data_IF_368385875982
#
_entry.id   IF_368385875982
#
_cell.length_a   1.000
_cell.length_b   1.000
_cell.length_c   1.000
_cell.angle_alpha   90.00
_cell.angle_beta   90.00
_cell.angle_gamma   90.00
#
_symmetry.space_group_name_H-M   'P 1'
#
loop_
_entity.id
_entity.type
_entity.pdbx_description
1 polymer ?
#
# COMPACT_ATOMS: atom_id res chain seq x y z
N UNK A 1 0.04 -20.02 11.00
CA UNK A 1 0.48 -20.59 9.72
C UNK A 1 1.67 -21.35 10.47
N UNK A 2 1.94 -22.57 9.98
CA UNK A 2 3.14 -23.35 10.27
C UNK A 2 4.16 -23.15 8.92
N UNK A 3 4.92 -21.92 8.43
CA UNK A 3 5.69 -21.64 7.64
C UNK A 3 6.48 -22.69 7.24
N UNK A 4 7.37 -23.12 8.05
CA UNK A 4 8.04 -23.58 8.16
C UNK A 4 7.62 -25.33 7.34
N UNK A 5 7.19 -25.61 7.72
CA UNK A 5 6.24 -27.29 7.00
C UNK A 5 5.56 -26.74 5.48
N UNK A 6 5.18 -25.45 4.86
CA UNK A 6 4.92 -25.33 4.02
C UNK A 6 5.93 -25.14 3.18
N UNK A 7 7.16 -24.42 3.56
CA UNK A 7 8.07 -23.62 2.51
C UNK A 7 9.98 -24.19 3.38
N UNK A 8 9.63 -25.95 3.15
CA UNK A 8 10.65 -26.75 3.63
C UNK A 8 11.37 -27.14 2.42
N UNK A 9 13.06 -26.92 2.63
CA UNK A 9 13.80 -27.00 1.50
C UNK A 9 14.35 -28.55 1.46
N UNK A 10 13.57 -29.25 1.90
CA UNK A 10 14.06 -30.64 1.69
C UNK A 10 13.18 -31.26 0.40
N UNK A 11 11.98 -29.99 0.31
CA UNK A 11 11.29 -30.76 -0.91
C UNK A 11 10.96 -29.73 -2.05
N UNK A 12 11.74 -28.43 -2.07
CA UNK A 12 11.68 -27.58 -2.65
C UNK A 12 13.07 -27.14 -3.32
N UNK A 13 13.04 -26.92 -4.32
CA UNK A 13 14.14 -26.04 -5.05
C UNK A 13 13.91 -24.68 -4.80
N UNK A 14 15.06 -23.94 -4.31
CA UNK A 14 15.28 -22.75 -4.77
C UNK A 14 14.12 -21.96 -5.71
N UNK A 15 13.43 -21.05 -5.58
CA UNK A 15 12.85 -19.86 -6.26
C UNK A 15 14.21 -18.34 -6.86
N UNK A 16 13.90 -18.97 -7.84
CA UNK A 16 14.39 -17.49 -8.93
C UNK A 16 13.70 -16.72 -9.07
N UNK A 17 14.19 -15.45 -8.09
CA UNK A 17 13.39 -14.11 -8.64
C UNK A 17 14.29 -13.19 -9.35
N UNK A 18 13.78 -12.33 -10.00
CA UNK A 18 14.04 -10.73 -10.23
C UNK A 18 13.87 -10.03 -10.19
N UNK A 19 14.22 -8.54 -9.62
CA UNK A 19 14.36 -7.42 -9.12
C UNK A 19 13.93 -6.50 -9.61
N UNK A 20 12.91 -5.74 -10.07
CA UNK A 20 12.54 -4.16 -10.54
C UNK A 20 12.91 -3.16 -9.40
N UNK A 21 13.90 -2.05 -9.31
CA UNK A 21 13.87 -0.96 -8.70
C UNK A 21 14.84 -1.88 -7.15
N UNK A 22 16.09 -0.82 -7.35
CA UNK A 22 16.71 -1.05 -5.83
C UNK A 22 16.77 0.12 -5.03
N UNK A 23 15.26 0.65 -4.73
CA UNK A 23 15.22 1.73 -3.52
C UNK A 23 15.43 0.92 -2.53
N UNK A 24 15.04 1.53 -1.00
CA UNK A 24 14.89 1.23 0.34
C UNK A 24 14.27 -0.08 0.52
N UNK A 25 12.94 -0.24 -0.35
CA UNK A 25 12.25 -1.54 -0.38
C UNK A 25 12.51 -2.71 -0.89
N UNK A 26 13.45 -2.33 -2.28
CA UNK A 26 14.26 -3.45 -2.99
C UNK A 26 15.50 -3.59 -2.43
N UNK A 27 16.05 -2.84 -1.90
CA UNK A 27 17.50 -3.19 -1.04
C UNK A 27 16.70 -4.24 0.09
N UNK A 28 16.41 -3.83 0.89
CA UNK A 28 15.67 -4.67 1.87
C UNK A 28 15.13 -6.04 1.83
N UNK A 29 14.60 -6.30 0.59
CA UNK A 29 14.28 -7.40 0.18
C UNK A 29 15.49 -8.34 -0.64
N UNK A 30 16.34 -7.67 -1.34
CA UNK A 30 17.91 -8.56 -1.91
C UNK A 30 18.15 -8.57 -0.59
N UNK A 31 18.73 -7.64 0.85
CA UNK A 31 19.38 -8.63 1.85
C UNK A 31 18.59 -9.50 2.59
N UNK A 32 17.51 -9.41 2.89
CA UNK A 32 16.63 -10.43 3.39
C UNK A 32 16.59 -12.17 2.69
N UNK A 33 16.61 -11.64 1.57
CA UNK A 33 16.50 -13.11 0.83
C UNK A 33 18.02 -13.88 0.68
N UNK A 34 18.87 -13.23 0.82
CA UNK A 34 20.23 -13.74 1.36
C UNK A 34 19.89 -15.07 2.68
N UNK A 35 19.61 -14.57 3.47
CA UNK A 35 18.84 -15.56 4.46
C UNK A 35 18.07 -16.60 4.00
N UNK A 36 17.11 -16.57 3.06
CA UNK A 36 16.01 -17.36 2.51
C UNK A 36 16.30 -18.72 2.27
N UNK A 37 16.87 -19.75 2.47
CA UNK A 37 17.18 -20.93 1.71
C UNK A 37 16.70 -21.27 0.32
N UNK A 38 15.11 -20.57 0.48
CA UNK A 38 14.39 -21.10 -1.07
C UNK A 38 14.22 -20.05 -1.78
N UNK A 39 15.15 -18.89 -2.16
CA UNK A 39 14.91 -17.67 -2.38
C UNK A 39 16.85 -17.37 -3.15
N UNK A 40 16.69 -17.16 -4.62
CA UNK A 40 17.57 -16.43 -5.34
C UNK A 40 17.16 -15.63 -5.48
N UNK A 41 18.08 -14.36 -5.80
CA UNK A 41 17.68 -13.05 -6.77
C UNK A 41 18.53 -13.10 -7.95
N UNK A 42 18.99 -13.30 -8.64
CA UNK A 42 20.12 -13.57 -9.43
C UNK A 42 20.21 -12.24 -10.17
N UNK A 43 18.85 -11.91 -10.59
CA UNK A 43 19.09 -10.27 -11.60
C UNK A 43 18.14 -9.22 -10.87
N UNK A 44 19.03 -8.13 -11.11
CA UNK A 44 18.30 -6.78 -10.43
C UNK A 44 17.93 -5.55 -12.05
N UNK A 45 16.48 -5.08 -12.03
CA UNK A 45 16.64 -4.14 -13.26
C UNK A 45 16.60 -2.44 -12.91
N UNK A 46 17.05 -1.61 -12.66
CA UNK A 46 17.09 -0.15 -12.15
C UNK A 46 17.61 0.64 -13.01
N UNK A 47 16.80 1.77 -12.94
CA UNK A 47 17.48 2.78 -14.00
C UNK A 47 18.88 3.50 -13.15
N UNK A 48 19.01 3.31 -12.11
CA UNK A 48 20.33 3.42 -11.55
C UNK A 48 21.08 2.68 -10.88
N UNK A 49 21.89 2.15 -12.01
CA UNK A 49 22.35 0.56 -11.88
C UNK A 49 23.64 0.30 -10.58
N UNK A 50 23.99 1.51 -10.57
CA UNK A 50 24.65 1.97 -9.13
C UNK A 50 24.45 1.10 -8.00
N UNK A 51 22.86 1.97 -8.12
CA UNK A 51 22.01 1.49 -6.49
C UNK A 51 21.97 -0.13 -6.50
N UNK A 52 21.62 -1.03 -7.76
CA UNK A 52 21.23 -2.35 -7.36
C UNK A 52 23.22 -3.09 -7.14
N UNK A 53 24.00 -2.99 -7.60
CA UNK A 53 25.20 -2.90 -7.18
C UNK A 53 25.75 -2.83 -5.62
N UNK A 54 25.14 -1.17 -5.34
CA UNK A 54 25.43 -1.31 -3.93
C UNK A 54 24.83 -2.08 -3.09
N UNK A 55 22.91 -2.39 -3.26
CA UNK A 55 22.58 -3.27 -2.92
C UNK A 55 22.95 -4.87 -2.54
N UNK A 56 23.39 -5.76 -3.36
CA UNK A 56 24.25 -6.60 -3.75
C UNK A 56 25.12 -6.73 -2.77
N UNK A 57 26.44 -5.47 -2.72
CA UNK A 57 27.29 -5.74 -1.44
C UNK A 57 26.79 -5.30 -0.45
N UNK A 58 25.69 -4.28 0.16
CA UNK A 58 25.01 -4.52 1.21
C UNK A 58 24.65 -5.93 1.70
N UNK A 59 24.05 -6.71 0.35
CA UNK A 59 23.47 -7.98 1.27
C UNK A 59 24.54 -9.10 1.18
N UNK A 60 25.78 -8.45 1.43
CA UNK A 60 27.13 -9.58 1.69
C UNK A 60 27.72 -9.95 0.00
N UNK A 61 27.18 -9.76 -0.98
CA UNK A 61 27.70 -10.39 -2.07
C UNK A 61 28.64 -9.33 -2.58
N UNK A 62 29.81 -9.89 -2.90
CA UNK A 62 31.00 -8.80 -3.50
C UNK A 62 30.59 -8.36 -5.05
N UNK A 63 31.29 -7.31 -5.24
CA UNK A 63 30.62 -6.84 -6.87
C UNK A 63 31.56 -7.38 -7.70
N UNK A 64 32.72 -8.18 -7.11
CA UNK A 64 33.12 -9.47 -8.40
C UNK A 64 32.42 -10.34 -8.61
N UNK A 65 31.05 -10.58 -8.06
CA UNK A 65 30.02 -11.69 -8.69
C UNK A 65 28.62 -10.85 -9.05
N UNK A 66 29.12 -9.70 -8.95
CA UNK A 66 27.75 -8.43 -10.35
C UNK A 66 28.34 -8.46 -11.42
N UNK A 67 27.62 -8.32 -12.18
CA UNK A 67 27.82 -8.00 -13.64
C UNK A 67 26.90 -7.13 -14.10
N UNK A 68 27.46 -5.77 -14.26
CA UNK A 68 26.26 -4.77 -15.38
C UNK A 68 26.40 -5.01 -16.95
N UNK A 69 25.11 -5.46 -17.06
CA UNK A 69 25.15 -5.89 -18.73
C UNK A 69 23.97 -4.65 -19.25
N UNK A 70 24.03 -4.67 -20.69
CA UNK A 70 23.93 -3.34 -21.54
C UNK A 70 23.16 -4.28 -22.69
N UNK A 71 22.97 -5.24 -22.60
CA UNK A 71 21.99 -6.20 -23.51
C UNK A 71 21.20 -7.50 -22.90
N UNK A 72 20.43 -7.92 -23.75
CA UNK A 72 19.77 -9.46 -23.44
C UNK A 72 20.90 -10.63 -23.66
N UNK A 73 21.98 -10.57 -24.66
CA UNK A 73 22.84 -11.37 -24.82
C UNK A 73 24.10 -11.67 -23.91
N UNK A 74 24.46 -10.17 -23.08
CA UNK A 74 25.28 -10.20 -22.41
C UNK A 74 24.60 -10.28 -21.08
N UNK A 75 23.50 -10.31 -20.49
CA UNK A 75 22.75 -10.88 -19.54
C UNK A 75 22.75 -12.23 -19.26
N UNK A 76 22.69 -12.74 -20.64
CA UNK A 76 22.22 -14.47 -20.74
C UNK A 76 23.87 -14.87 -20.50
N UNK A 77 24.56 -14.28 -21.10
CA UNK A 77 26.16 -15.01 -21.10
C UNK A 77 26.73 -14.61 -19.31
N UNK A 78 26.34 -13.68 -18.67
CA UNK A 78 26.86 -13.36 -17.49
C UNK A 78 26.19 -14.19 -16.35
N UNK A 79 24.47 -14.65 -16.14
CA UNK A 79 24.18 -15.29 -15.74
C UNK A 79 24.56 -16.52 -15.94
N UNK A 80 24.78 -17.19 -17.02
CA UNK A 80 25.12 -18.86 -17.35
C UNK A 80 26.63 -18.39 -16.63
N UNK A 81 27.21 -17.96 -16.52
CA UNK A 81 29.05 -17.89 -16.33
C UNK A 81 28.56 -17.79 -14.28
N UNK A 82 27.37 -18.09 -13.88
CA UNK A 82 26.88 -17.62 -12.52
C UNK A 82 27.46 -16.34 -11.24
N UNK A 83 26.89 -14.86 -12.54
CA UNK A 83 26.93 -13.57 -12.16
C UNK A 83 25.36 -13.27 -11.56
N UNK A 84 25.75 -12.76 -10.72
CA UNK A 84 24.43 -12.11 -10.66
C UNK A 84 24.09 -10.57 -11.67
N UNK A 85 23.10 -10.54 -12.08
CA UNK A 85 22.82 -9.62 -13.40
C UNK A 85 22.43 -8.42 -12.78
N UNK A 86 22.79 -7.11 -13.21
CA UNK A 86 22.08 -5.97 -13.17
C UNK A 86 22.05 -4.98 -14.40
N UNK A 87 20.98 -4.91 -14.66
CA UNK A 87 20.26 -4.12 -16.12
C UNK A 87 19.70 -3.24 -15.62
N UNK A 88 19.27 -2.24 -16.82
CA UNK A 88 18.56 -0.53 -16.86
C UNK A 88 17.43 -1.19 -17.46
N UNK A 89 17.46 -2.00 -18.37
CA UNK A 89 16.34 -2.21 -18.74
C UNK A 89 15.47 -4.14 -18.51
N UNK A 90 14.49 -4.07 -18.27
CA UNK A 90 13.89 -5.52 -18.24
C UNK A 90 13.85 -6.46 -19.06
N UNK A 91 13.73 -5.90 -20.14
CA UNK A 91 14.30 -6.93 -21.40
C UNK A 91 14.89 -7.66 -21.54
N UNK A 92 16.35 -6.94 -21.03
CA UNK A 92 17.77 -7.72 -21.03
C UNK A 92 17.59 -9.18 -20.29
N UNK A 93 16.47 -9.21 -18.97
CA UNK A 93 16.35 -10.05 -18.50
C UNK A 93 14.66 -11.32 -18.54
N UNK A 94 14.27 -10.41 -18.78
CA UNK A 94 12.71 -11.38 -19.24
C UNK A 94 12.73 -12.67 -19.58
N UNK A 95 14.12 -12.77 -20.26
CA UNK A 95 14.49 -14.43 -21.53
C UNK A 95 15.47 -15.03 -19.99
N UNK A 96 15.77 -14.67 -19.01
CA UNK A 96 16.40 -15.76 -18.19
C UNK A 96 15.89 -16.59 -17.41
N UNK A 97 16.14 -18.02 -17.20
CA UNK A 97 14.94 -18.85 -16.22
C UNK A 97 14.75 -18.44 -14.79
N UNK A 98 13.78 -17.53 -14.75
CA UNK A 98 13.40 -16.88 -13.62
C UNK A 98 11.73 -16.96 -13.54
N UNK A 99 11.50 -17.59 -11.96
CA UNK A 99 10.11 -17.95 -11.84
C UNK A 99 9.08 -16.95 -11.34
N UNK A 100 9.94 -15.91 -10.92
CA UNK A 100 9.00 -14.61 -10.12
C UNK A 100 9.86 -12.98 -10.74
N UNK A 101 8.96 -12.32 -10.80
CA UNK A 101 9.06 -10.70 -10.82
C UNK A 101 8.69 -10.07 -9.27
N UNK A 102 9.76 -9.71 -8.35
CA UNK A 102 9.26 -8.81 -7.41
C UNK A 102 9.09 -7.19 -8.20
N UNK A 103 8.24 -6.34 -8.15
CA UNK A 103 8.14 -5.02 -8.84
C UNK A 103 7.96 -4.23 -7.85
N UNK A 104 9.33 -3.20 -7.72
CA UNK A 104 9.55 -2.30 -6.87
C UNK A 104 9.66 -0.81 -7.17
N UNK A 105 9.89 -0.64 -8.26
CA UNK A 105 10.24 0.43 -9.05
C UNK A 105 9.55 2.15 -8.53
N UNK A 106 8.23 1.92 -8.21
CA UNK A 106 7.55 2.80 -8.14
C UNK A 106 7.16 3.74 -9.46
N UNK A 107 7.34 3.22 -10.62
CA UNK A 107 7.31 3.79 -12.06
C UNK A 107 6.26 3.32 -12.32
N UNK A 108 4.83 4.05 -12.28
CA UNK A 108 3.80 3.26 -12.84
C UNK A 108 3.79 2.63 -14.05
N UNK A 109 4.33 3.36 -15.17
CA UNK A 109 4.26 2.86 -17.08
C UNK A 109 5.57 1.97 -16.61
N UNK A 110 6.15 1.87 -16.77
CA UNK A 110 7.56 0.64 -16.56
C UNK A 110 7.66 -0.54 -15.88
N UNK A 111 6.71 -0.26 -14.39
CA UNK A 111 6.26 -1.37 -14.05
C UNK A 111 5.28 -2.16 -14.56
N UNK A 112 4.25 -1.38 -15.27
CA UNK A 112 3.52 -1.99 -15.69
C UNK A 112 3.90 -2.58 -17.30
N UNK A 113 4.45 -2.56 -17.50
CA UNK A 113 5.36 -3.14 -19.10
C UNK A 113 6.62 -4.14 -18.50
N UNK A 114 6.95 -3.90 -17.37
CA UNK A 114 7.89 -5.38 -16.89
C UNK A 114 7.03 -6.24 -16.00
N UNK A 115 5.66 -6.04 -16.09
CA UNK A 115 4.90 -6.80 -14.95
C UNK A 115 4.22 -7.73 -16.13
N UNK A 116 3.70 -7.38 -17.41
CA UNK A 116 2.89 -7.45 -18.31
C UNK A 116 4.16 -8.53 -19.06
N UNK A 117 5.13 -8.06 -19.03
CA UNK A 117 6.39 -8.98 -20.20
C UNK A 117 6.85 -10.29 -19.48
N UNK A 118 7.04 -10.01 -17.99
CA UNK A 118 6.86 -11.03 -17.15
C UNK A 118 5.96 -12.04 -17.45
N UNK A 119 4.73 -11.96 -17.07
CA UNK A 119 3.60 -12.78 -17.30
C UNK A 119 3.77 -13.44 -18.67
N UNK A 120 4.29 -12.37 -19.32
CA UNK A 120 4.42 -13.15 -21.76
C UNK A 120 5.96 -14.00 -20.91
N UNK A 121 6.72 -14.01 -20.51
CA UNK A 121 7.57 -14.94 -20.31
C UNK A 121 7.53 -15.58 -19.11
N UNK A 122 6.00 -16.35 -18.54
CA UNK A 122 5.92 -16.97 -17.64
C UNK A 122 6.29 -16.75 -16.33
N UNK A 123 6.23 -15.76 -15.74
CA UNK A 123 6.62 -15.65 -14.75
C UNK A 123 5.55 -15.22 -13.24
N UNK A 124 5.65 -15.35 -12.09
CA UNK A 124 4.76 -15.06 -11.48
C UNK A 124 5.22 -13.51 -11.25
N UNK A 125 4.20 -12.58 -10.56
CA UNK A 125 4.17 -11.19 -10.33
C UNK A 125 3.87 -11.15 -8.90
N UNK A 126 5.19 -10.28 -8.17
CA UNK A 126 5.05 -9.74 -6.96
C UNK A 126 5.37 -8.29 -6.92
N UNK A 127 3.74 -7.60 -7.21
CA UNK A 127 3.82 -6.41 -7.20
C UNK A 127 3.59 -5.39 -5.60
N UNK A 128 4.99 -4.87 -5.28
CA UNK A 128 4.86 -3.73 -4.44
C UNK A 128 4.64 -2.29 -4.79
N UNK A 129 4.36 -2.14 -5.96
CA UNK A 129 4.62 -0.79 -6.60
C UNK A 129 2.88 -0.25 -6.62
N UNK A 130 2.65 0.14 -5.33
CA UNK A 130 0.63 0.18 -5.54
C UNK A 130 0.70 1.30 -6.46
N UNK A 131 1.34 2.14 -6.91
CA UNK A 131 1.13 3.23 -8.08
C UNK A 131 0.67 2.70 -9.09
N UNK A 132 1.41 1.37 -9.49
CA UNK A 132 0.59 0.46 -10.53
C UNK A 132 -0.50 -0.52 -9.89
N UNK A 133 -0.14 -1.14 -9.44
CA UNK A 133 -1.55 -2.33 -8.93
C UNK A 133 -2.51 -0.95 -8.57
N UNK A 134 -3.08 -0.26 -8.28
CA UNK A 134 -4.18 1.28 -7.86
C UNK A 134 -4.64 1.18 -9.44
N UNK A 135 -3.87 1.18 -10.54
CA UNK A 135 -4.39 1.49 -12.01
C UNK A 135 -4.62 0.38 -13.06
N UNK A 136 -3.32 -1.03 -13.00
CA UNK A 136 -3.55 -1.97 -13.83
C UNK A 136 -3.52 -3.28 -13.37
N UNK A 137 -3.55 -3.25 -11.91
CA UNK A 137 -3.35 -4.63 -11.41
C UNK A 137 -4.71 -5.36 -11.35
N UNK A 138 -5.39 -5.17 -12.01
CA UNK A 138 -7.19 -6.24 -11.81
C UNK A 138 -6.60 -6.66 -13.58
N UNK A 139 -6.13 -5.84 -14.35
CA UNK A 139 -6.21 -6.39 -15.83
C UNK A 139 -5.36 -7.35 -15.77
N UNK A 140 -3.67 -7.10 -15.25
CA UNK A 140 -2.37 -7.81 -15.19
C UNK A 140 -2.63 -9.22 -14.14
N UNK A 141 -3.27 -9.41 -12.99
CA UNK A 141 -3.98 -10.28 -12.59
C UNK A 141 -4.89 -11.42 -13.04
N UNK A 142 -5.78 -10.92 -14.10
CA UNK A 142 -6.84 -11.61 -15.09
C UNK A 142 -5.54 -12.05 -16.20
N UNK A 143 -4.67 -11.54 -16.81
CA UNK A 143 -3.70 -11.79 -17.60
C UNK A 143 -2.87 -13.09 -16.65
N UNK A 144 -2.17 -12.65 -16.10
CA UNK A 144 -1.55 -13.93 -14.98
C UNK A 144 -2.35 -15.44 -14.70
N UNK A 145 -3.49 -14.87 -14.46
CA UNK A 145 -4.67 -15.63 -14.07
C UNK A 145 -4.51 -17.16 -15.49
N UNK A 146 -5.03 -16.17 -16.34
CA UNK A 146 -5.17 -16.73 -17.92
C UNK A 146 -4.07 -17.61 -18.07
N UNK A 147 -2.98 -17.43 -17.72
CA UNK A 147 -1.80 -18.30 -18.14
C UNK A 147 -1.64 -19.01 -17.08
N UNK A 148 -2.16 -19.30 -15.90
CA UNK A 148 -2.25 -20.07 -15.17
C UNK A 148 -0.84 -19.76 -13.48
N UNK A 149 -0.54 -18.29 -14.01
CA UNK A 149 0.46 -17.67 -13.27
C UNK A 149 -0.16 -16.58 -11.72
N UNK A 150 0.75 -16.71 -10.90
CA UNK A 150 0.04 -15.92 -9.79
C UNK A 150 0.33 -14.26 -10.27
N UNK A 151 -0.36 -13.51 -9.82
CA UNK A 151 -0.48 -12.07 -9.30
C UNK A 151 -0.39 -11.70 -8.32
N UNK A 152 0.09 -11.10 -7.51
CA UNK A 152 -0.39 -10.79 -6.19
C UNK A 152 0.43 -9.32 -5.75
N UNK A 153 -0.52 -8.24 -4.71
CA UNK A 153 -0.22 -7.56 -4.23
C UNK A 153 1.13 -8.04 -3.17
N UNK A 154 2.51 -7.63 -3.09
CA UNK A 154 3.69 -7.92 -2.14
C UNK A 154 3.49 -7.78 -0.92
N UNK A 155 3.86 -8.81 0.03
CA UNK A 155 4.05 -8.52 1.69
C UNK A 155 5.21 -7.63 1.65
N UNK A 156 5.18 -6.80 3.08
CA UNK A 156 5.74 -5.87 3.65
C UNK A 156 5.52 -4.84 3.32
N UNK A 157 4.07 -4.22 2.82
CA UNK A 157 3.66 -3.16 2.47
C UNK A 157 2.23 -3.55 3.42
N UNK A 158 1.59 -2.16 3.32
CA UNK A 158 0.16 -1.95 4.28
C UNK A 158 -1.31 -2.45 3.09
N UNK A 159 -1.01 -2.43 2.00
CA UNK A 159 -2.28 -2.82 1.29
C UNK A 159 -2.54 -4.37 1.40
N UNK A 160 -0.92 -5.60 0.88
CA UNK A 160 -1.44 -7.10 1.17
C UNK A 160 -1.24 -7.48 2.98
N UNK A 161 -0.86 -6.45 3.99
CA UNK A 161 -1.23 -6.79 5.47
C UNK A 161 -2.77 -6.92 5.48
N UNK A 162 -3.02 -5.74 5.11
CA UNK A 162 -4.46 -5.64 5.40
C UNK A 162 -5.18 -5.99 4.53
N UNK A 163 -5.01 -6.64 3.83
CA UNK A 163 -6.15 -7.77 2.89
C UNK A 163 -6.11 -9.11 3.42
N UNK A 164 -4.58 -9.32 3.62
CA UNK A 164 -4.56 -10.65 5.06
C UNK A 164 -5.23 -10.65 6.05
N UNK A 165 -5.49 -9.73 6.81
CA UNK A 165 -6.34 -9.59 7.79
C UNK A 165 -7.77 -9.45 7.95
N UNK A 166 -8.10 -9.02 6.41
CA UNK A 166 -9.54 -9.01 6.10
C UNK A 166 -9.55 -10.52 6.08
N UNK A 167 -8.91 -10.78 5.38
CA UNK A 167 -9.07 -12.42 4.58
C UNK A 167 -9.22 -13.44 5.81
N UNK A 168 -8.04 -13.41 7.05
CA UNK A 168 -7.89 -14.33 7.85
C UNK A 168 -9.38 -13.85 8.79
N UNK A 169 -9.70 -12.43 8.99
CA UNK A 169 -11.09 -12.50 9.81
C UNK A 169 -12.32 -13.15 9.50
N UNK A 170 -12.29 -12.76 8.10
CA UNK A 170 -13.71 -13.44 6.79
C UNK A 170 -13.53 -14.97 7.15
N UNK A 171 -12.42 -15.71 7.00
CA UNK A 171 -12.60 -17.10 7.24
C UNK A 171 -12.56 -17.46 8.81
N UNK A 172 -12.10 -16.70 9.72
CA UNK A 172 -12.89 -17.30 10.98
C UNK A 172 -14.33 -16.77 11.24
N UNK A 173 -15.39 -16.60 10.24
CA UNK A 173 -16.78 -15.66 10.35
C UNK A 173 -16.82 -14.46 11.43
N UNK A 174 -15.81 -13.63 11.41
CA UNK A 174 -15.77 -12.28 12.12
C UNK A 174 -16.75 -11.72 10.99
N UNK A 175 -17.66 -11.09 11.11
CA UNK A 175 -18.37 -9.97 11.42
C UNK A 175 -17.66 -8.58 10.83
N UNK A 176 -16.78 -8.14 9.98
CA UNK A 176 -16.17 -7.20 9.80
C UNK A 176 -16.93 -6.07 9.38
N UNK A 177 -17.30 -4.45 10.72
CA UNK A 177 -17.71 -3.86 10.11
C UNK A 177 -16.53 -2.17 9.65
N UNK A 178 -15.63 -2.46 10.00
CA UNK A 178 -14.96 -1.34 9.28
C UNK A 178 -13.42 -2.09 9.38
N UNK A 179 -12.57 -1.89 8.59
CA UNK A 179 -11.13 -1.69 7.96
C UNK A 179 -10.48 -0.99 7.62
N UNK A 180 -9.25 -1.08 7.98
CA UNK A 180 -8.08 0.02 7.46
C UNK A 180 -6.55 0.54 7.98
N UNK A 181 -5.79 1.59 7.78
CA UNK A 181 -4.84 1.89 8.13
C UNK A 181 -4.44 2.77 8.90
N UNK A 182 -3.30 2.91 9.46
CA UNK A 182 -2.75 4.10 9.98
C UNK A 182 -1.99 4.45 8.88
N UNK A 183 -2.21 5.95 8.41
CA UNK A 183 -1.58 6.74 7.75
C UNK A 183 -0.22 7.07 8.07
N UNK A 184 0.66 7.11 7.18
CA UNK A 184 2.45 7.27 7.79
C UNK A 184 2.18 8.54 8.50
N UNK A 185 1.25 9.21 9.03
CA UNK A 185 1.74 10.36 9.76
C UNK A 185 1.23 10.14 11.51
N UNK A 186 2.03 9.92 12.13
CA UNK A 186 2.32 10.14 13.55
C UNK A 186 2.48 11.41 14.25
N UNK A 187 0.85 11.34 15.38
CA UNK A 187 1.06 12.57 15.46
C UNK A 187 1.39 11.91 17.16
N UNK A 188 2.42 13.12 17.85
CA UNK A 188 2.47 12.71 19.23
C UNK A 188 2.36 13.89 19.98
N UNK A 189 1.31 13.68 20.76
CA UNK A 189 1.18 14.65 21.87
C UNK A 189 1.89 14.81 23.41
N UNK A 190 2.56 15.86 23.66
CA UNK A 190 3.46 15.96 24.56
C UNK A 190 2.56 17.48 25.54
N UNK A 191 1.90 16.32 26.62
CA UNK A 191 1.31 16.93 27.74
C UNK A 191 1.78 17.77 28.59
N UNK A 192 2.94 17.78 28.76
CA UNK A 192 3.67 18.78 29.48
C UNK A 192 3.69 20.22 28.85
N UNK A 193 4.02 20.33 27.64
CA UNK A 193 3.89 21.21 26.50
C UNK A 193 2.90 21.54 26.10
N UNK A 194 1.95 20.67 25.90
CA UNK A 194 0.53 21.01 25.22
C UNK A 194 0.78 20.87 24.05
N UNK A 195 1.25 20.44 23.73
CA UNK A 195 1.87 21.08 21.55
C UNK A 195 1.77 19.12 21.14
N UNK A 196 1.39 19.00 20.19
CA UNK A 196 1.70 18.20 18.79
C UNK A 196 2.47 17.83 17.98
N UNK A 197 3.41 16.96 18.60
CA UNK A 197 4.74 16.78 17.30
C UNK A 197 3.83 16.07 15.99
N UNK A 198 4.80 16.33 14.81
CA UNK A 198 4.16 15.27 13.59
C UNK A 198 5.54 15.24 12.82
N UNK A 199 6.51 14.23 13.17
CA UNK A 199 7.99 14.14 12.24
C UNK A 199 8.05 13.91 11.29
N UNK A 200 6.73 13.26 10.14
CA UNK A 200 6.91 13.04 8.85
C UNK A 200 6.53 14.37 8.08
N UNK A 201 5.58 15.86 9.11
CA UNK A 201 5.87 16.99 8.19
C UNK A 201 6.50 17.74 9.15
N UNK A 202 7.70 17.26 10.27
CA UNK A 202 8.90 18.24 10.47
C UNK A 202 7.95 19.41 11.16
N UNK A 203 6.77 19.27 11.98
CA UNK A 203 6.07 20.51 12.24
C UNK A 203 5.78 20.18 13.76
N UNK A 204 5.53 20.99 14.55
CA UNK A 204 5.46 21.11 16.44
C UNK A 204 4.15 22.13 16.29
N UNK A 205 3.09 22.07 16.74
CA UNK A 205 2.21 22.79 16.97
C UNK A 205 1.28 23.01 18.44
N UNK A 206 1.61 24.27 18.44
CA UNK A 206 0.89 24.53 20.34
C UNK A 206 -0.72 23.93 20.08
N UNK A 207 -1.47 23.09 20.79
CA UNK A 207 -2.67 22.58 20.77
C UNK A 207 -3.29 23.09 22.31
N UNK A 208 -3.32 24.17 22.98
CA UNK A 208 -3.79 24.65 24.31
C UNK A 208 -4.81 23.87 24.38
N UNK A 209 -5.00 23.04 25.65
CA UNK A 209 -6.57 22.41 25.82
C UNK A 209 -6.89 20.89 25.51
N UNK A 210 -5.75 20.54 24.23
CA UNK A 210 -5.81 19.07 24.22
C UNK A 210 -5.83 17.91 25.02
N UNK A 211 -5.13 17.94 26.37
CA UNK A 211 -5.22 17.24 27.35
C UNK A 211 -7.03 16.49 27.55
N UNK A 212 -7.62 18.25 27.50
CA UNK A 212 -9.41 17.95 27.69
C UNK A 212 -10.18 16.74 26.40
N UNK A 213 -9.12 16.94 25.47
CA UNK A 213 -9.68 15.71 23.87
C UNK A 213 -9.07 14.74 24.58
N UNK A 214 -8.42 14.46 24.78
CA UNK A 214 -7.12 13.15 25.30
C UNK A 214 -7.86 11.49 25.10
N UNK A 215 -9.21 11.36 25.71
CA UNK A 215 -10.45 10.38 25.68
C UNK A 215 -11.61 11.17 25.47
N UNK A 216 -12.31 10.03 24.67
CA UNK A 216 -13.80 10.26 24.42
C UNK A 216 -14.54 10.45 25.43
N UNK A 217 -14.30 9.89 26.73
CA UNK A 217 -15.36 9.95 27.74
C UNK A 217 -16.65 9.81 28.24
N UNK A 218 -17.44 10.40 27.96
CA UNK A 218 -19.26 10.22 27.49
C UNK A 218 -19.46 11.05 26.32
N UNK A 219 -18.52 11.56 26.16
CA UNK A 219 -18.72 12.45 24.17
C UNK A 219 -19.17 11.82 23.11
N UNK A 220 -19.40 12.12 22.63
CA UNK A 220 -19.56 11.49 20.88
C UNK A 220 -18.46 11.40 20.34
N UNK A 221 -17.56 10.25 19.72
CA UNK A 221 -16.48 10.12 19.34
C UNK A 221 -16.11 11.02 18.06
N UNK A 222 -17.13 11.22 16.95
CA UNK A 222 -17.61 12.15 16.22
C UNK A 222 -16.86 13.67 16.87
N UNK A 223 -17.29 14.13 17.57
CA UNK A 223 -17.48 15.28 18.39
C UNK A 223 -15.67 15.71 18.94
N UNK A 224 -15.26 14.57 19.51
CA UNK A 224 -13.66 14.67 19.87
C UNK A 224 -13.00 15.05 18.86
N UNK A 225 -12.47 13.95 17.81
CA UNK A 225 -11.73 13.62 16.57
C UNK A 225 -12.17 15.16 15.64
N UNK A 226 -13.24 15.26 16.00
CA UNK A 226 -13.55 16.72 14.78
C UNK A 226 -12.82 18.56 15.45
N UNK A 227 -12.70 18.30 16.85
CA UNK A 227 -12.28 19.20 18.00
C UNK A 227 -10.69 18.86 17.71
N UNK A 228 -10.61 17.61 17.23
CA UNK A 228 -8.95 16.84 17.88
C UNK A 228 -8.41 18.01 16.13
N UNK A 229 -9.32 17.59 14.86
CA UNK A 229 -8.93 17.99 13.71
C UNK A 229 -8.79 19.63 13.54
N UNK A 230 -9.44 20.36 14.04
CA UNK A 230 -9.90 21.81 14.18
C UNK A 230 -8.49 22.23 14.86
N UNK A 231 -7.76 21.43 15.72
CA UNK A 231 -6.38 22.30 16.53
C UNK A 231 -5.19 22.15 15.30
N UNK A 232 -5.30 21.10 14.29
CA UNK A 232 -4.28 20.22 13.44
C UNK A 232 -4.47 20.73 12.23
N UNK A 233 -5.65 21.47 11.94
CA UNK A 233 -5.43 21.51 10.82
C UNK A 233 -4.31 22.72 9.54
N UNK A 234 -3.43 23.07 10.12
CA UNK A 234 -2.24 22.99 10.13
C UNK A 234 -1.85 21.96 9.02
N UNK A 235 -1.64 20.90 9.70
CA UNK A 235 -1.41 19.14 9.14
C UNK A 235 -2.05 18.29 8.35
N UNK A 236 -1.38 17.91 7.20
CA UNK A 236 -1.76 17.16 6.72
C UNK A 236 -2.26 15.78 7.07
N UNK A 237 -3.50 15.03 7.09
CA UNK A 237 -4.23 13.94 7.75
C UNK A 237 -3.85 13.29 6.73
N UNK A 238 -3.89 12.91 5.61
CA UNK A 238 -3.68 11.81 4.39
C UNK A 238 -2.90 13.03 3.43
N UNK A 239 -1.93 11.25 2.33
CA UNK A 239 -1.07 11.37 1.79
C UNK A 239 -2.03 10.89 0.10
N UNK A 240 -1.58 11.01 -0.90
CA UNK A 240 -1.96 10.29 -1.90
C UNK A 240 -1.72 8.84 -2.32
N UNK A 241 -0.35 8.36 -1.59
CA UNK A 241 0.06 7.20 -1.11
C UNK A 241 -1.40 6.51 -0.65
N UNK A 242 -2.00 6.98 0.95
CA UNK A 242 -2.94 6.21 1.56
C UNK A 242 -4.19 5.74 0.87
N UNK A 243 -4.49 6.91 0.04
CA UNK A 243 -5.81 7.01 -1.06
C UNK A 243 -5.55 5.50 -1.96
N UNK A 244 -4.15 5.19 -2.48
CA UNK A 244 -3.50 4.57 -3.46
C UNK A 244 -3.61 3.13 -2.94
N UNK A 245 -3.13 3.02 -1.74
CA UNK A 245 -3.02 1.71 -0.84
C UNK A 245 -4.22 1.25 -0.82
N UNK A 246 -5.56 2.09 -0.36
CA UNK A 246 -6.85 1.69 0.22
C UNK A 246 -7.83 1.47 -1.08
N UNK A 247 -7.16 1.95 -2.43
CA UNK A 247 -8.18 1.46 -3.57
C UNK A 247 -7.32 0.26 -3.86
N UNK A 248 -6.47 -0.17 -4.18
CA UNK A 248 -5.64 -1.85 -3.69
C UNK A 248 -6.06 -2.62 -3.30
N UNK A 249 -6.30 -2.10 -1.60
CA UNK A 249 -7.67 -2.93 -0.68
C UNK A 249 -8.66 -2.90 -1.07
N UNK A 250 -9.47 -2.07 -1.82
CA UNK A 250 -10.90 -1.99 -2.31
C UNK A 250 -11.20 -3.31 -3.15
N UNK A 251 -10.15 -3.02 -3.92
CA UNK A 251 -10.32 -4.08 -5.21
C UNK A 251 -10.32 -5.39 -5.14
N UNK A 252 -8.71 -5.85 -4.15
CA UNK A 252 -8.84 -6.98 -3.54
C UNK A 252 -9.99 -7.63 -2.48
N UNK A 253 -10.61 -6.75 -1.66
CA UNK A 253 -11.55 -7.03 -0.97
C UNK A 253 -13.37 -7.10 -1.17
N UNK A 254 -13.43 -6.02 -1.94
CA UNK A 254 -14.69 -5.27 -2.10
C UNK A 254 -15.14 -4.46 -1.21
N UNK A 255 -14.05 -4.78 -0.14
CA UNK A 255 -14.72 -2.95 0.72
C UNK A 255 -14.36 -1.94 0.49
N UNK A 256 -15.25 -0.88 0.31
CA UNK A 256 -15.35 0.33 -0.52
C UNK A 256 -15.26 1.45 0.93
N UNK A 257 -14.43 2.46 0.30
CA UNK A 257 -14.06 3.53 0.75
C UNK A 257 -15.71 4.65 1.66
N UNK A 258 -16.06 4.86 2.89
CA UNK A 258 -16.99 5.05 3.22
C UNK A 258 -17.68 6.55 2.88
N UNK A 259 -15.97 7.24 2.46
CA UNK A 259 -16.32 8.68 1.52
C UNK A 259 -15.32 8.71 1.03
N UNK A 260 -14.91 9.51 -0.14
CA UNK A 260 -14.08 9.61 -1.36
C UNK A 260 -12.71 10.16 -1.00
N UNK A 261 -12.54 10.78 0.23
CA UNK A 261 -11.40 11.64 1.07
C UNK A 261 -11.40 10.67 1.98
N UNK A 262 -11.50 9.72 2.96
CA UNK A 262 -11.98 9.14 4.06
C UNK A 262 -12.21 10.66 5.28
N UNK A 263 -12.74 9.57 6.30
CA UNK A 263 -13.02 10.58 7.73
C UNK A 263 -11.58 10.97 8.25
N UNK A 264 -10.09 10.18 8.29
CA UNK A 264 -9.15 10.25 8.68
C UNK A 264 -8.81 10.93 9.67
N UNK A 265 -9.78 10.34 10.87
CA UNK A 265 -9.49 10.78 12.15
C UNK A 265 -8.02 10.85 13.12
N UNK A 266 -7.75 11.52 13.58
CA UNK A 266 -6.73 12.05 14.47
C UNK A 266 -7.40 10.96 15.89
N UNK A 267 -6.40 9.63 16.40
CA UNK A 267 -7.09 8.76 16.79
C UNK A 267 -6.15 8.10 17.53
N UNK A 268 -6.24 7.69 18.95
CA UNK A 268 -5.43 6.37 19.80
C UNK A 268 -5.83 4.97 19.10
N UNK A 269 -5.19 4.40 19.20
CA UNK A 269 -5.53 2.96 18.58
C UNK A 269 -6.16 2.27 19.35
N UNK A 270 -6.62 2.64 20.65
CA UNK A 270 -7.46 1.95 21.77
C UNK A 270 -9.53 2.46 21.55
N UNK A 271 -9.11 3.79 20.56
CA UNK A 271 -10.21 4.44 20.05
C UNK A 271 -10.75 4.01 18.66
N UNK A 272 -10.02 2.81 17.89
CA UNK A 272 -10.52 2.05 17.15
C UNK A 272 -11.89 2.03 17.13
N UNK A 273 -12.49 0.70 17.39
CA UNK A 273 -13.79 0.19 17.60
C UNK A 273 -14.87 1.11 17.87
N UNK A 274 -14.83 2.67 18.58
CA UNK A 274 -15.44 3.21 18.66
C UNK A 274 -15.44 4.13 17.37
N UNK A 275 -14.50 4.47 16.57
CA UNK A 275 -14.86 5.46 15.53
C UNK A 275 -14.79 4.37 14.21
N UNK A 276 -14.62 3.01 14.21
CA UNK A 276 -14.77 3.02 12.76
C UNK A 276 -15.69 1.16 12.85
N UNK A 277 -17.01 1.91 12.93
CA UNK A 277 -18.25 1.23 13.26
C UNK A 277 -19.37 2.39 12.91
N UNK A 278 -21.04 1.63 12.37
CA UNK A 278 -22.07 2.17 12.02
C UNK A 278 -22.20 3.67 13.07
N UNK A 279 -22.46 4.79 12.08
CA UNK A 279 -22.60 5.76 13.28
C UNK A 279 -24.41 5.32 14.02
N UNK A 280 -25.09 4.38 13.51
CA UNK A 280 -26.37 4.50 14.30
C UNK A 280 -25.70 3.68 15.49
N UNK A 281 -24.43 3.12 15.96
CA UNK A 281 -23.52 2.77 17.11
C UNK A 281 -22.78 3.68 17.36
N UNK A 282 -22.53 5.04 17.26
CA UNK A 282 -21.75 5.71 17.76
C UNK A 282 -20.57 6.39 16.57
N UNK A 283 -20.45 5.54 15.76
CA UNK A 283 -19.25 5.55 15.12
C UNK A 283 -19.25 6.81 14.02
N UNK A 284 -17.91 6.35 13.06
CA UNK A 284 -18.18 7.72 11.60
C UNK A 284 -18.82 6.56 10.95
N UNK A 285 -19.30 5.65 10.15
CA UNK A 285 -19.26 5.18 8.79
C UNK A 285 -21.02 5.34 9.07
N UNK A 286 -21.40 5.36 7.21
CA UNK A 286 -22.90 5.37 7.17
C UNK A 286 -23.66 4.26 6.63
N UNK A 287 -22.43 2.98 6.74
CA UNK A 287 -22.97 1.95 6.84
C UNK A 287 -21.46 0.77 7.11
N UNK A 288 -22.35 -0.40 7.81
CA UNK A 288 -21.18 -1.16 8.25
C UNK A 288 -19.98 -1.71 6.53
N UNK A 289 -19.25 -2.57 7.06
CA UNK A 289 -18.22 -2.70 6.25
C UNK A 289 -17.24 -1.86 5.47
N UNK A 290 -16.92 -1.00 5.98
CA UNK A 290 -16.42 0.53 5.14
C UNK A 290 -14.60 0.51 5.48
N UNK A 291 -14.22 0.95 4.78
CA UNK A 291 -12.88 1.32 4.37
C UNK A 291 -12.41 2.64 5.29
N UNK A 292 -11.49 2.98 5.97
CA UNK A 292 -10.99 4.23 6.09
C UNK A 292 -9.51 4.08 6.74
N UNK A 293 -8.93 5.38 6.80
CA UNK A 293 -7.71 5.49 7.18
C UNK A 293 -7.79 6.71 8.79
N UNK A 294 -6.80 6.72 9.63
CA UNK A 294 -6.48 7.06 10.69
C UNK A 294 -5.19 7.71 11.13
N UNK A 295 -5.15 9.05 11.57
CA UNK A 295 -3.53 9.24 12.01
C UNK A 295 -3.71 8.98 13.53
N UNK A 296 -2.46 8.28 13.54
CA UNK A 296 -2.11 7.88 15.19
C UNK A 296 -1.81 8.89 16.20
N UNK A 297 -2.89 8.80 17.03
CA UNK A 297 -2.19 9.84 18.06
C UNK A 297 -2.02 9.52 19.46
N UNK A 298 -0.76 9.74 20.09
CA UNK A 298 -0.19 9.00 21.01
C UNK A 298 0.52 9.89 21.94
N UNK A 299 1.18 10.06 23.14
CA UNK A 299 1.98 10.07 24.04
C UNK A 299 3.40 9.61 23.32
N UNK A 300 4.47 10.25 23.64
CA UNK A 300 5.91 9.92 23.38
C UNK A 300 6.16 8.50 23.98
N UNK A 301 5.69 8.03 24.82
CA UNK A 301 5.71 6.50 25.27
C UNK A 301 4.69 5.75 25.00
N UNK A 302 4.43 5.98 24.25
CA UNK A 302 3.24 5.20 23.50
C UNK A 302 3.51 4.65 22.47
N UNK A 303 3.15 3.26 22.20
CA UNK A 303 3.30 1.85 20.53
C UNK A 303 2.83 3.14 19.56
N UNK A 304 3.59 3.62 18.56
CA UNK A 304 3.29 3.65 17.26
C UNK A 304 2.30 2.45 16.76
N UNK A 305 1.64 3.48 15.86
CA UNK A 305 0.69 2.50 14.56
C UNK A 305 1.10 2.75 13.47
N UNK A 306 2.14 3.89 13.26
CA UNK A 306 2.52 4.26 12.10
C UNK A 306 2.98 3.42 11.25
N UNK A 307 1.98 2.79 9.56
CA UNK A 307 2.88 2.10 9.18
C UNK A 307 1.42 1.04 9.57
N UNK A 308 0.84 0.46 10.49
CA UNK A 308 -0.35 -0.38 10.95
C UNK A 308 -1.14 -0.59 10.23
N UNK A 309 -2.42 -1.88 10.31
CA UNK A 309 -3.27 -2.17 9.78
C UNK A 309 -4.29 -2.49 10.77
N UNK A 310 -5.66 -2.71 10.19
CA UNK A 310 -6.47 -2.90 11.07
C UNK A 310 -7.84 -3.15 10.70
N UNK A 311 -8.71 -4.01 11.30
CA UNK A 311 -9.71 -4.58 10.80
C UNK A 311 -10.76 -4.02 12.27
N UNK A 312 -12.15 -3.57 12.66
CA UNK A 312 -13.18 -3.36 13.57
C UNK A 312 -14.22 -5.07 13.13
N UNK A 313 -14.31 -5.30 14.46
CA UNK A 313 -15.35 -6.73 14.45
C UNK A 313 -16.25 -6.55 15.59
N UNK A 314 -17.39 -7.26 14.78
CA UNK A 314 -18.29 -7.28 16.09
C UNK A 314 -18.17 -8.23 17.07
N UNK A 315 -18.42 -8.31 18.10
CA UNK A 315 -18.28 -8.93 19.24
C UNK A 315 -19.46 -9.70 19.33
N UNK A 316 -20.00 -10.73 19.04
CA UNK A 316 -21.20 -11.52 18.96
C UNK A 316 -20.78 -12.22 20.12
N UNK A 317 -19.94 -13.14 20.60
CA UNK A 317 -19.46 -13.65 21.71
C UNK A 317 -19.53 -12.80 22.96
N UNK A 318 -19.80 -12.55 23.53
CA UNK A 318 -19.79 -11.76 24.88
C UNK A 318 -18.67 -12.09 26.16
N UNK A 319 -19.24 -13.41 25.97
CA UNK A 319 -17.81 -14.04 27.05
C UNK A 319 -16.75 -13.47 26.81
N UNK A 320 -16.33 -14.47 25.88
CA UNK A 320 -15.14 -14.62 25.62
C UNK A 320 -14.35 -12.90 24.76
N UNK A 321 -15.40 -11.85 24.36
CA UNK A 321 -14.75 -10.69 24.49
C UNK A 321 -14.54 -9.97 25.64
N UNK A 322 -15.58 -9.99 26.59
CA UNK A 322 -14.94 -9.87 28.23
C UNK A 322 -13.64 -10.43 28.60
N UNK A 323 -13.39 -11.76 28.16
CA UNK A 323 -11.97 -12.04 28.11
C UNK A 323 -10.91 -11.24 27.58
N UNK A 324 -11.29 -11.31 26.71
CA UNK A 324 -9.88 -10.79 25.63
C UNK A 324 -10.33 -9.04 26.24
N UNK A 325 -11.34 -8.26 26.16
CA UNK A 325 -11.00 -6.85 27.10
C UNK A 325 -10.16 -6.84 28.40
N UNK A 326 -10.25 -7.78 28.86
CA UNK A 326 -9.74 -7.95 30.30
C UNK A 326 -8.44 -8.25 30.35
N UNK A 327 -7.79 -8.81 29.18
CA UNK A 327 -6.17 -8.92 28.31
C UNK A 327 -5.87 -7.66 27.62
N UNK A 328 -6.61 -6.71 27.37
CA UNK A 328 -6.25 -5.25 27.02
C UNK A 328 -6.47 -5.29 25.51
N UNK A 329 -7.23 -6.46 24.85
CA UNK A 329 -7.78 -6.21 23.55
C UNK A 329 -8.67 -4.72 23.65
N UNK A 330 -8.48 -3.93 22.47
CA UNK A 330 -9.36 -2.81 22.10
C UNK A 330 -10.78 -2.70 21.87
N UNK A 331 -11.51 -2.73 22.88
CA UNK A 331 -12.76 -2.77 22.45
C UNK A 331 -13.95 -1.42 22.96
N UNK A 332 -14.78 -1.35 22.28
CA UNK A 332 -15.68 0.14 21.84
C UNK A 332 -16.53 -0.03 23.48
N UNK A 333 -16.48 1.35 23.61
CA UNK A 333 -17.28 1.60 25.55
C UNK A 333 -18.81 0.84 25.44
N UNK A 334 -19.49 0.78 24.52
CA UNK A 334 -20.29 -0.03 24.44
C UNK A 334 -20.25 -1.62 24.34
N UNK A 335 -19.31 -2.04 23.67
CA UNK A 335 -18.83 -3.74 24.20
C UNK A 335 -19.42 -4.33 22.82
N UNK A 336 -19.57 -3.88 22.13
CA UNK A 336 -20.13 -4.91 20.50
C UNK A 336 -19.40 -4.75 19.61
N UNK A 337 -18.09 -3.81 19.70
CA UNK A 337 -17.27 -3.95 18.68
C UNK A 337 -15.69 -3.88 19.21
N UNK A 338 -14.51 -4.42 18.12
CA UNK A 338 -13.18 -5.16 18.78
C UNK A 338 -12.29 -4.42 17.70
N UNK A 339 -11.24 -3.86 17.85
CA UNK A 339 -10.48 -3.73 16.69
C UNK A 339 -9.17 -5.08 17.13
N UNK A 340 -9.01 -5.55 15.76
CA UNK A 340 -7.47 -6.76 15.33
C UNK A 340 -6.62 -5.72 14.92
N UNK A 341 -5.85 -5.46 14.84
CA UNK A 341 -4.59 -5.08 14.29
C UNK A 341 -3.01 -5.37 14.61
N UNK A 342 -2.47 -5.02 12.81
CA UNK A 342 -0.81 -4.93 13.03
C UNK A 342 -0.25 -3.78 13.10
N UNK A 343 0.69 -3.58 13.93
CA UNK A 343 0.91 -2.08 14.54
C UNK A 343 1.89 -1.82 13.54
N UNK A 344 2.72 -2.76 12.55
CA UNK A 344 3.54 -2.41 11.52
C UNK A 344 3.78 -3.08 10.50
N UNK A 345 4.58 -2.58 9.74
CA UNK A 345 5.11 -3.58 8.19
C UNK A 345 6.33 -3.55 8.18
N UNK A 346 7.50 -4.40 7.79
CA UNK A 346 8.66 -5.14 7.89
C UNK A 346 9.20 -4.37 6.38
N UNK A 347 8.56 -3.96 5.91
CA UNK A 347 9.24 -3.52 4.32
C UNK A 347 9.36 -5.07 3.57
N UNK A 348 10.74 -4.59 2.52
CA UNK A 348 11.06 -5.68 1.57
C UNK A 348 11.48 -7.08 2.64
N UNK A 349 11.15 -6.95 3.66
CA UNK A 349 11.92 -8.28 5.13
C UNK A 349 10.63 -9.56 4.28
N UNK A 350 9.27 -8.80 4.76
CA UNK A 350 8.09 -10.20 4.58
C UNK A 350 7.40 -10.31 2.98
N UNK A 351 8.19 -9.87 1.71
CA UNK A 351 8.53 -9.95 0.30
C UNK A 351 8.57 -11.45 -0.20
N UNK A 352 9.89 -12.02 0.75
CA UNK A 352 9.63 -13.40 0.46
C UNK A 352 8.75 -14.13 0.53
N UNK A 353 8.00 -14.23 1.22
CA UNK A 353 6.07 -15.00 1.77
C UNK A 353 5.93 -15.05 0.62
N UNK A 354 5.68 -13.98 0.23
CA UNK A 354 4.63 -14.02 -1.40
C UNK A 354 5.30 -14.61 -2.60
N UNK A 355 6.57 -14.62 -2.51
CA UNK A 355 7.67 -14.79 -3.84
C UNK A 355 7.52 -16.53 -3.41
N UNK A 356 7.97 -16.98 -2.29
CA UNK A 356 7.76 -18.31 -2.10
C UNK A 356 6.70 -19.18 -2.27
N UNK A 357 5.04 -18.50 -1.99
CA UNK A 357 4.01 -18.76 -2.25
C UNK A 357 3.41 -18.81 -3.47
N UNK A 358 3.85 -17.66 -3.94
CA UNK A 358 3.40 -17.50 -5.74
C UNK A 358 3.77 -18.85 -6.36
N UNK A 359 5.38 -18.83 -6.30
CA UNK A 359 5.81 -20.00 -6.92
C UNK A 359 5.71 -21.23 -6.11
N UNK A 360 5.62 -21.47 -5.12
CA UNK A 360 5.97 -23.19 -4.98
C UNK A 360 4.36 -23.57 -4.76
N UNK A 361 3.59 -22.32 -4.19
CA UNK A 361 2.08 -22.81 -3.57
C UNK A 361 0.68 -22.46 -4.80
N UNK A 362 1.52 -21.51 -5.77
CA UNK A 362 0.43 -21.05 -6.71
C UNK A 362 -0.80 -20.17 -5.83
N UNK A 363 -0.08 -19.72 -4.97
CA UNK A 363 -0.83 -18.71 -3.88
C UNK A 363 -0.90 -17.35 -4.27
N UNK A 364 -1.63 -16.44 -4.24
CA UNK A 364 -1.66 -15.22 -3.98
C UNK A 364 -1.80 -15.14 -2.65
N UNK A 365 -0.97 -13.91 -1.81
CA UNK A 365 -0.87 -13.54 -0.55
C UNK A 365 -1.53 -12.29 -0.55
N UNK A 366 -1.33 -11.51 -1.21
CA UNK A 366 -2.05 -9.79 -1.28
C UNK A 366 -3.39 -9.45 -2.09
N UNK A 367 -4.21 -10.88 -2.67
CA UNK A 367 -5.68 -10.72 -3.15
C UNK A 367 -5.44 -11.56 -4.49
N UNK A 368 -5.89 -12.48 -5.01
CA UNK A 368 -5.64 -13.72 -6.28
C UNK A 368 -6.79 -12.68 -7.21
N UNK A 369 -7.99 -12.16 -6.98
CA UNK A 369 -8.88 -11.71 -7.27
C UNK A 369 -9.33 -10.17 -7.54
N UNK A 370 -8.65 -9.73 -7.66
CA UNK A 370 -8.63 -8.16 -8.14
C UNK A 370 -9.32 -7.58 -8.97
N UNK A 371 -10.86 -7.11 -8.62
CA UNK A 371 -11.60 -6.32 -9.76
C UNK A 371 -11.29 -4.89 -9.07
N UNK A 372 -11.60 -4.04 -10.76
CA UNK A 372 -11.76 -2.76 -10.49
C UNK A 372 -13.08 -2.30 -10.21
N UNK A 373 -13.17 -1.93 -8.63
CA UNK A 373 -14.14 -1.79 -8.07
C UNK A 373 -13.80 -0.42 -7.88
N UNK A 374 -12.67 0.48 -7.36
CA UNK A 374 -12.48 1.68 -7.10
C UNK A 374 -11.36 2.48 -7.85
N UNK A 375 -11.53 3.16 -8.60
CA UNK A 375 -10.31 4.09 -9.05
C UNK A 375 -9.47 5.60 -8.01
N UNK A 376 -8.30 5.48 -7.89
CA UNK A 376 -7.78 7.01 -7.03
C UNK A 376 -8.33 7.98 -8.55
N UNK A 377 -8.19 9.12 -8.41
CA UNK A 377 -8.90 9.97 -9.65
C UNK A 377 -8.14 11.43 -9.07
N UNK A 378 -7.74 12.02 -10.09
CA UNK A 378 -7.29 13.40 -9.69
C UNK A 378 -8.63 14.44 -9.86
N UNK A 379 -8.98 15.37 -8.55
CA UNK A 379 -10.24 16.38 -8.16
C UNK A 379 -9.31 17.63 -8.68
N UNK A 380 -9.45 18.58 -9.06
CA UNK A 380 -8.91 19.93 -9.50
C UNK A 380 -9.83 20.75 -8.15
N UNK A 381 -8.80 21.32 -7.05
CA UNK A 381 -8.90 22.27 -5.87
C UNK A 381 -9.47 23.55 -6.22
N UNK A 382 -8.82 24.13 -7.30
CA UNK A 382 -8.73 25.09 -8.06
C UNK A 382 -9.36 25.08 -9.10
N UNK A 383 -9.44 26.63 -10.07
CA UNK A 383 -9.47 26.58 -11.66
C UNK A 383 -8.28 26.38 -12.39
N UNK A 384 -8.22 25.38 -13.49
CA UNK A 384 -6.51 24.97 -13.88
C UNK A 384 -6.78 25.50 -15.37
N UNK A 385 -5.89 26.43 -15.54
CA UNK A 385 -6.45 27.00 -17.57
C UNK A 385 -5.93 25.71 -18.16
N UNK A 386 -6.43 25.47 -19.36
CA UNK A 386 -5.43 25.56 -20.45
C UNK A 386 -4.29 24.96 -20.80
N UNK A 387 -3.47 24.20 -21.43
CA UNK A 387 -2.16 24.14 -20.87
C UNK A 387 -1.01 23.88 -19.49
N UNK A 388 -1.86 23.88 -18.40
CA UNK A 388 -1.50 23.36 -17.36
C UNK A 388 -0.82 22.08 -17.01
N UNK A 389 0.39 22.01 -17.32
CA UNK A 389 1.15 20.52 -16.95
C UNK A 389 1.38 20.10 -15.25
N UNK A 390 0.86 19.16 -15.51
CA UNK A 390 -0.03 18.27 -14.79
C UNK A 390 1.31 17.48 -13.79
N UNK A 391 2.68 18.27 -12.95
CA UNK A 391 4.06 17.56 -12.77
C UNK A 391 3.69 17.32 -11.12
N UNK A 392 3.50 15.98 -11.70
CA UNK A 392 3.98 14.84 -9.96
C UNK A 392 5.57 15.02 -9.68
N UNK A 393 4.96 15.41 -8.05
CA UNK A 393 6.29 15.55 -7.68
C UNK A 393 6.77 14.96 -5.93
N UNK A 394 7.71 14.78 -5.47
CA UNK A 394 7.98 14.93 -4.03
C UNK A 394 7.60 13.22 -3.53
N UNK A 395 7.85 13.09 -2.28
CA UNK A 395 7.57 11.75 -2.02
C UNK A 395 5.87 11.11 -1.63
N UNK A 396 5.15 12.40 -1.59
CA UNK A 396 3.49 12.15 -1.31
C UNK A 396 2.88 12.32 -2.41
N UNK A 397 3.56 12.39 -3.92
CA UNK A 397 3.34 12.14 -5.34
C UNK A 397 2.27 12.90 -5.18
N UNK A 398 2.54 14.36 -5.25
CA UNK A 398 1.71 15.86 -4.86
C UNK A 398 1.31 16.81 -6.64
N UNK A 399 0.37 16.89 -6.97
CA UNK A 399 0.64 17.12 -8.01
C UNK A 399 -0.26 19.02 -7.61
N UNK A 400 0.23 20.18 -7.81
CA UNK A 400 -0.30 21.35 -7.94
C UNK A 400 -1.83 21.67 -7.96
N UNK A 401 -2.40 22.11 -7.14
CA UNK A 401 -3.63 21.88 -7.51
C UNK A 401 -4.53 20.98 -8.27
N UNK A 402 -4.47 20.06 -7.76
CA UNK A 402 -5.00 18.67 -7.88
C UNK A 402 -4.84 18.06 -6.59
N UNK A 403 -6.03 17.58 -5.97
CA UNK A 403 -6.16 16.09 -4.95
C UNK A 403 -6.30 15.22 -5.54
N UNK A 404 -6.06 13.89 -4.59
CA UNK A 404 -6.57 12.90 -5.07
C UNK A 404 -7.82 12.32 -4.26
N UNK A 405 -8.65 11.49 -4.56
CA UNK A 405 -10.13 11.02 -4.43
C UNK A 405 -10.45 9.64 -4.79
N UNK A 406 -11.16 9.06 -3.95
CA UNK A 406 -11.07 7.70 -4.02
C UNK A 406 -12.67 7.48 -4.90
N UNK A 407 -12.77 6.94 -6.26
CA UNK A 407 -14.38 7.14 -6.48
C UNK A 407 -14.32 5.90 -7.11
N UNK A 408 -15.59 4.95 -7.23
CA UNK A 408 -16.14 4.28 -8.10
C UNK A 408 -15.37 3.99 -9.85
N UNK A 409 -14.68 3.07 -9.59
CA UNK A 409 -14.36 2.54 -10.77
C UNK A 409 -14.94 2.49 -12.11
N UNK A 410 -14.70 3.34 -13.57
CA UNK A 410 -15.38 3.50 -14.74
C UNK A 410 -15.11 2.54 -15.43
N UNK A 411 -15.29 2.44 -16.87
CA UNK A 411 -14.46 2.24 -18.46
C UNK A 411 -14.15 3.11 -18.47
N UNK A 412 -13.22 3.21 -19.02
CA UNK A 412 -11.88 4.03 -19.95
C UNK A 412 -12.87 4.71 -20.90
N UNK A 413 -12.77 5.90 -20.77
CA UNK A 413 -13.79 6.92 -22.07
C UNK A 413 -13.13 8.50 -21.85
N UNK A 414 -13.70 9.01 -22.87
CA UNK A 414 -13.46 10.78 -22.84
C UNK A 414 -14.20 11.54 -21.72
N UNK A 415 -14.54 11.21 -20.71
CA UNK A 415 -15.88 11.81 -20.03
C UNK A 415 -15.51 11.02 -18.79
N UNK A 416 -14.35 9.95 -18.47
CA UNK A 416 -14.54 8.94 -17.19
C UNK A 416 -13.28 9.31 -16.44
N UNK A 417 -13.23 9.56 -15.60
CA UNK A 417 -12.13 10.49 -14.57
C UNK A 417 -11.37 9.44 -14.52
N UNK A 418 -10.01 10.14 -15.13
CA UNK A 418 -8.77 9.08 -15.04
C UNK A 418 -8.25 9.08 -13.41
N UNK A 419 -7.41 7.99 -13.39
CA UNK A 419 -6.67 7.61 -12.58
C UNK A 419 -5.11 8.16 -12.00
N UNK A 420 -5.21 8.63 -11.11
CA UNK A 420 -4.33 9.84 -10.61
C UNK A 420 -2.89 9.88 -11.08
N UNK A 421 -2.63 8.71 -11.37
CA UNK A 421 -0.80 8.35 -11.59
C UNK A 421 -1.22 8.45 -13.30
N UNK A 422 -1.75 8.50 -14.19
CA UNK A 422 -2.12 8.49 -15.05
C UNK A 422 -1.95 10.11 -15.82
N UNK A 423 -2.48 10.85 -14.77
CA UNK A 423 -2.09 12.61 -14.45
C UNK A 423 -0.84 13.02 -14.77
N UNK A 424 0.36 11.92 -14.21
CA UNK A 424 1.61 12.78 -14.37
C UNK A 424 2.00 13.32 -15.59
N UNK A 425 3.32 14.08 -15.76
CA UNK A 425 3.17 14.96 -16.51
C UNK A 425 2.99 14.94 -18.35
N UNK A 426 1.52 14.95 -17.66
CA UNK A 426 0.10 15.27 -18.88
C UNK A 426 -0.20 16.83 -18.65
N UNK A 427 -0.52 17.43 -20.39
CA UNK A 427 -1.12 18.92 -19.88
C UNK A 427 -2.77 18.63 -20.50
N UNK A 428 -3.20 19.68 -19.63
CA UNK A 428 -4.36 20.00 -20.41
C UNK A 428 -4.82 20.81 -21.31
N UNK A 429 -5.62 19.92 -22.27
CA UNK A 429 -6.10 20.66 -23.83
C UNK A 429 -7.55 21.66 -23.52
N UNK A 430 -7.73 21.59 -22.57
CA UNK A 430 -8.98 22.72 -22.04
C UNK A 430 -8.79 22.95 -20.50
N UNK A 431 -9.70 23.96 -20.39
CA UNK A 431 -9.75 24.58 -18.62
C UNK A 431 -10.84 23.53 -17.59
N UNK A 432 -10.15 23.05 -16.39
CA UNK A 432 -11.03 22.09 -15.67
C UNK A 432 -11.24 23.58 -14.63
N UNK A 433 -12.85 23.60 -14.06
CA UNK A 433 -13.07 23.93 -12.97
C UNK A 433 -12.86 23.38 -11.53
N UNK A 434 -12.61 23.87 -10.76
CA UNK A 434 -12.56 23.76 -9.01
C UNK A 434 -13.73 22.81 -8.75
N UNK A 435 -13.15 21.44 -8.27
CA UNK A 435 -14.40 20.44 -7.97
C UNK A 435 -14.51 19.42 -8.88
N UNK A 436 -14.11 19.91 -10.36
CA UNK A 436 -14.06 18.86 -11.16
C UNK A 436 -13.48 18.05 -11.12
N UNK A 437 -13.58 16.69 -11.16
CA UNK A 437 -12.58 15.50 -11.89
C UNK A 437 -12.04 15.33 -13.13
N UNK A 438 -10.55 15.22 -13.23
CA UNK A 438 -10.16 15.19 -14.27
C UNK A 438 -10.13 14.03 -15.64
N UNK A 439 -10.66 14.24 -16.48
CA UNK A 439 -11.38 13.25 -17.25
C UNK A 439 -9.93 12.72 -18.09
N UNK A 440 -10.21 11.52 -19.14
CA UNK A 440 -9.03 11.47 -20.14
C UNK A 440 -9.61 12.44 -21.36
N UNK A 441 -10.67 12.87 -21.78
CA UNK A 441 -10.75 14.27 -22.64
C UNK A 441 -10.19 15.39 -22.35
N UNK A 442 -10.27 15.39 -21.23
CA UNK A 442 -8.97 17.29 -20.74
C UNK A 442 -7.80 17.20 -20.78
N UNK A 443 -7.05 15.81 -21.10
CA UNK A 443 -5.53 15.81 -21.18
C UNK A 443 -5.58 15.60 -23.04
N UNK A 444 -4.11 16.03 -22.81
CA UNK A 444 -3.23 16.43 -24.41
C UNK A 444 -2.70 14.71 -24.13
N UNK A 445 -3.44 13.89 -25.10
CA UNK A 445 -2.94 12.51 -25.02
C UNK A 445 -2.64 12.21 -26.39
N UNK A 446 -1.24 11.42 -26.40
CA UNK A 446 -0.60 11.18 -27.63
C UNK A 446 -1.30 10.33 -28.26
N UNK A 447 -1.61 10.62 -30.04
CA UNK A 447 -2.41 9.61 -30.61
C UNK A 447 -1.56 8.35 -30.88
N UNK A 448 -2.30 7.64 -30.16
CA UNK A 448 -2.07 5.85 -30.77
C UNK A 448 -3.59 5.51 -30.67
#
# INVERSE_FOLDING_TARGET
MFYESLFNPSIHRPVKACLTGAGEFGASFLFQAQGMPLLEVPAVCTRTVQRAVDAYENAGIPASKVRVCESAEDAKKAYADGFNVVVDSFEYIADLPLDVLVESSGAPEASAAAAELAIERGMHVVMVSKETDSVVGSILARKAAERGLVYTTGDGDQPSLLIGLISWGRVLGMNIVGAGKSSEYDFIYDPARDMVLCPGQKQEIATPGMGSLWQFGNRPAEEVVGKRRAMLTSLSHRSVPDLCEMAVVANATGMMPDRPLFHAPVARIDEMPDLFCPKADGGLFDAPGRLDIFNCFRRPDEASMAGGVFIVVECKDKKSWQVLKAKGHPCSRNDRYAALYHPAHLLGVETGTSVLAAALMKHATGGGNLRPLCDLCGRAVRDLPKGTVLDMGGHHHTIDGVEGVLNPAAAIGPDAALPFYLLSHRTLCRDVPAGKLITLGDLDMPEE
#
